data_IF_051623210936
#
_entry.id   IF_051623210936
#
_cell.length_a   1.000
_cell.length_b   1.000
_cell.length_c   1.000
_cell.angle_alpha   90.00
_cell.angle_beta   90.00
_cell.angle_gamma   90.00
#
_symmetry.space_group_name_H-M   'P 1'
#
loop_
_entity.id
_entity.type
_entity.pdbx_description
1 polymer ?
#
# COMPACT_ATOMS: atom_id res chain seq x y z
N UNK A 1 -56.09 -4.17 32.14
CA UNK A 1 -54.97 -4.05 32.81
C UNK A 1 -54.13 -5.45 31.93
N UNK A 2 -53.86 -4.77 30.87
CA UNK A 2 -52.81 -5.33 30.05
C UNK A 2 -51.81 -4.46 29.27
N UNK A 3 -51.24 -3.46 29.35
CA UNK A 3 -50.57 -2.79 28.53
C UNK A 3 -49.06 -2.06 29.34
N UNK A 4 -48.82 -2.77 30.58
CA UNK A 4 -47.16 -2.65 31.37
C UNK A 4 -46.54 -3.51 31.01
N UNK A 5 -47.07 -4.56 29.79
CA UNK A 5 -45.74 -5.52 29.67
C UNK A 5 -44.84 -5.52 28.31
N UNK A 6 -45.16 -4.62 27.56
CA UNK A 6 -44.53 -4.40 26.00
C UNK A 6 -43.14 -3.22 26.27
N UNK A 7 -43.25 -2.25 27.01
CA UNK A 7 -41.98 -1.27 26.75
C UNK A 7 -40.81 -2.31 26.99
N UNK A 8 -40.65 -3.12 28.06
CA UNK A 8 -39.84 -3.14 28.87
C UNK A 8 -38.97 -4.04 27.70
N UNK A 9 -39.48 -4.73 26.78
CA UNK A 9 -38.76 -5.22 25.75
C UNK A 9 -38.18 -5.10 24.79
N UNK A 10 -38.92 -3.51 24.13
CA UNK A 10 -38.51 -3.22 22.76
C UNK A 10 -37.01 -2.13 23.55
N UNK A 11 -36.62 -1.92 25.03
CA UNK A 11 -35.39 -1.03 24.86
C UNK A 11 -33.85 -2.23 25.46
N UNK A 12 -34.47 -3.40 25.42
CA UNK A 12 -33.85 -4.35 25.68
C UNK A 12 -32.96 -4.96 24.50
N UNK A 13 -33.84 -5.35 23.46
CA UNK A 13 -33.66 -5.56 22.33
C UNK A 13 -32.90 -4.01 21.41
N UNK A 14 -32.88 -3.31 21.36
CA UNK A 14 -32.28 -1.62 21.00
C UNK A 14 -31.30 -1.78 21.70
N UNK A 15 -30.63 -2.05 22.98
CA UNK A 15 -29.75 -2.01 23.91
C UNK A 15 -28.78 -3.34 23.14
N UNK A 16 -29.13 -4.33 23.04
CA UNK A 16 -28.12 -5.37 22.73
C UNK A 16 -27.77 -5.32 20.96
N UNK A 17 -28.03 -4.84 20.32
CA UNK A 17 -28.02 -4.05 18.66
C UNK A 17 -26.73 -3.02 18.50
N UNK A 18 -26.46 -2.10 19.93
CA UNK A 18 -25.81 -1.24 19.52
C UNK A 18 -24.42 -1.82 20.37
N UNK A 19 -23.58 -2.75 20.38
CA UNK A 19 -22.36 -3.09 20.89
C UNK A 19 -21.35 -2.20 20.52
N UNK A 20 -21.10 -1.03 20.30
CA UNK A 20 -19.80 -0.50 19.54
C UNK A 20 -19.03 -0.86 20.06
N UNK A 21 -17.84 -1.17 19.37
CA UNK A 21 -16.48 -2.07 19.49
C UNK A 21 -15.43 -0.58 19.30
N UNK A 22 -14.64 -0.23 20.07
CA UNK A 22 -13.70 0.96 19.24
C UNK A 22 -12.36 0.20 18.87
N UNK A 23 -12.19 0.74 17.85
CA UNK A 23 -11.31 -0.17 16.72
C UNK A 23 -10.39 0.94 15.73
N UNK A 24 -9.33 0.23 15.59
CA UNK A 24 -7.79 1.25 14.79
C UNK A 24 -8.75 1.34 13.51
N UNK A 25 -8.76 2.47 13.25
CA UNK A 25 -8.46 2.91 11.21
C UNK A 25 -7.42 3.90 11.42
N UNK A 26 -7.61 4.05 9.89
CA UNK A 26 -6.38 4.74 8.96
C UNK A 26 -6.57 6.54 9.20
N UNK A 27 -6.26 7.24 10.17
CA UNK A 27 -6.31 8.69 9.52
C UNK A 27 -5.72 8.97 8.29
N UNK A 28 -4.37 8.86 7.84
CA UNK A 28 -4.68 9.33 6.45
C UNK A 28 -4.24 7.99 5.62
N UNK A 29 -4.48 8.23 4.44
CA UNK A 29 -3.77 7.11 3.16
C UNK A 29 -2.16 6.54 3.58
N UNK A 30 -1.81 5.57 3.98
CA UNK A 30 -0.53 4.92 3.93
C UNK A 30 -0.22 3.59 2.93
N UNK A 31 0.80 4.34 1.98
CA UNK A 31 1.50 3.56 1.10
C UNK A 31 2.08 2.05 1.15
N UNK A 32 2.19 1.50 0.25
CA UNK A 32 3.10 0.06 0.27
C UNK A 32 3.99 -0.18 1.05
N UNK A 33 4.32 -0.92 2.32
CA UNK A 33 5.88 -0.80 2.74
C UNK A 33 5.97 -0.12 4.16
N UNK A 34 5.26 1.04 4.15
CA UNK A 34 5.19 2.26 5.12
C UNK A 34 4.96 1.69 6.17
N UNK A 35 5.66 1.80 7.65
CA UNK A 35 6.03 1.27 8.77
C UNK A 35 4.81 2.10 9.49
N UNK A 36 3.92 1.93 9.68
CA UNK A 36 2.93 2.25 10.70
C UNK A 36 3.27 3.73 11.77
N UNK A 37 3.65 4.47 11.76
CA UNK A 37 3.23 4.97 13.07
C UNK A 37 1.77 5.71 14.08
N UNK A 38 1.83 6.12 15.06
CA UNK A 38 1.21 6.14 15.99
C UNK A 38 -0.30 7.61 15.52
N UNK A 39 0.66 8.25 14.85
CA UNK A 39 0.22 9.31 13.95
C UNK A 39 -0.43 9.14 12.67
N UNK A 40 -0.44 7.66 11.84
CA UNK A 40 -1.39 7.19 11.15
C UNK A 40 -2.40 6.46 11.60
N UNK A 41 -2.91 6.17 12.73
CA UNK A 41 -3.58 5.77 13.89
C UNK A 41 -4.78 6.58 14.14
N UNK A 42 -6.05 6.56 14.01
CA UNK A 42 -6.87 7.24 15.11
C UNK A 42 -8.05 5.71 15.30
N UNK A 43 -9.25 6.17 15.94
CA UNK A 43 -10.12 5.00 16.73
C UNK A 43 -11.32 5.79 16.28
N UNK A 44 -12.33 4.54 15.94
CA UNK A 44 -13.04 4.67 15.21
C UNK A 44 -14.09 3.74 16.28
N UNK A 45 -15.66 4.14 16.47
CA UNK A 45 -16.73 3.40 16.86
C UNK A 45 -17.42 2.23 15.36
N UNK A 46 -17.28 0.86 15.36
CA UNK A 46 -17.28 -0.09 15.27
C UNK A 46 -18.55 -0.71 15.44
N UNK A 47 -19.87 -1.14 14.89
CA UNK A 47 -20.44 -2.14 15.41
C UNK A 47 -20.08 -3.48 15.28
N UNK A 48 -19.85 -4.71 16.31
CA UNK A 48 -19.25 -5.82 16.62
C UNK A 48 -20.06 -6.83 15.88
N UNK A 49 -19.13 -7.36 14.85
CA UNK A 49 -19.87 -7.96 14.10
C UNK A 49 -18.84 -9.28 13.90
N UNK A 50 -19.54 -10.55 14.39
CA UNK A 50 -18.49 -11.60 13.97
C UNK A 50 -17.60 -12.05 12.90
N UNK A 51 -18.11 -11.42 12.08
CA UNK A 51 -17.17 -11.41 10.62
C UNK A 51 -16.25 -10.12 10.55
N UNK A 52 -16.27 -9.13 10.89
CA UNK A 52 -15.88 -7.99 11.45
C UNK A 52 -14.01 -8.37 11.76
N UNK A 53 -12.86 -8.21 11.69
CA UNK A 53 -12.11 -8.99 12.15
C UNK A 53 -11.27 -8.04 12.28
N UNK A 54 -11.63 -6.43 12.82
CA UNK A 54 -11.44 -5.39 12.72
C UNK A 54 -10.20 -4.95 14.40
N UNK A 55 -9.07 -4.35 14.10
CA UNK A 55 -8.24 -4.58 15.53
C UNK A 55 -8.55 -3.89 16.31
N UNK A 56 -8.67 -4.24 17.95
CA UNK A 56 -9.38 -3.76 18.93
C UNK A 56 -8.12 -1.89 18.63
N UNK A 57 -9.01 -1.10 19.36
CA UNK A 57 -8.04 0.07 19.90
C UNK A 57 -6.82 0.02 20.79
N UNK A 58 -7.06 -0.91 21.90
CA UNK A 58 -6.66 -1.67 23.00
C UNK A 58 -5.20 -1.64 22.42
N UNK A 59 -5.49 -2.61 21.22
CA UNK A 59 -3.89 -3.23 20.80
C UNK A 59 -3.25 -2.38 19.72
N UNK A 60 -3.48 -1.13 19.68
CA UNK A 60 -2.58 -0.27 18.80
C UNK A 60 -1.09 -0.10 19.09
N UNK A 61 -0.74 -0.03 20.29
CA UNK A 61 0.50 -0.55 20.61
C UNK A 61 1.57 -1.78 19.61
N UNK A 62 0.45 -2.53 19.13
CA UNK A 62 0.98 -3.63 18.37
C UNK A 62 1.00 -3.49 17.36
N UNK A 63 0.38 -2.54 16.80
CA UNK A 63 0.22 -2.33 15.24
C UNK A 63 1.03 -1.20 14.76
N UNK A 64 1.96 -0.46 15.59
CA UNK A 64 2.98 0.86 15.43
C UNK A 64 3.65 -0.08 15.22
N UNK A 65 4.43 0.32 14.21
CA UNK A 65 6.01 -0.21 14.12
C UNK A 65 5.49 -1.76 12.58
N UNK A 66 4.55 -1.87 12.64
CA UNK A 66 4.28 -2.79 11.89
C UNK A 66 3.89 -2.04 10.29
N UNK A 67 4.12 -2.86 9.00
CA UNK A 67 4.55 -2.53 7.86
C UNK A 67 3.05 -2.76 7.28
N UNK A 68 2.19 -1.44 6.47
CA UNK A 68 1.32 -1.83 5.32
C UNK A 68 1.75 -3.01 4.47
N UNK A 69 0.72 -4.17 3.96
CA UNK A 69 0.87 -5.17 3.21
C UNK A 69 0.60 -4.68 1.87
N UNK A 70 -0.32 -3.69 1.86
CA UNK A 70 -0.58 -2.67 0.68
C UNK A 70 -0.63 -1.01 0.44
N UNK A 71 -1.37 -0.48 0.02
CA UNK A 71 -1.55 1.08 -0.22
C UNK A 71 -2.81 1.03 0.28
N UNK A 72 -2.90 1.44 1.63
CA UNK A 72 -4.61 1.69 2.24
C UNK A 72 -4.51 3.19 2.64
N UNK A 73 -6.16 3.35 1.79
CA UNK A 73 -6.52 4.50 1.59
C UNK A 73 -7.03 4.88 3.22
N UNK A 74 -7.10 6.78 3.68
CA UNK A 74 -7.73 6.82 4.96
C UNK A 74 -9.08 6.37 5.13
N UNK A 75 -9.35 6.32 6.20
CA UNK A 75 -10.25 6.27 6.84
C UNK A 75 -10.59 4.26 6.73
N UNK A 76 -9.47 3.54 6.40
CA UNK A 76 -9.54 1.85 6.10
C UNK A 76 -9.46 1.39 7.54
N UNK A 77 -10.86 0.91 7.82
CA UNK A 77 -10.70 -0.21 8.96
C UNK A 77 -9.59 -1.14 8.85
N UNK A 78 -8.76 -1.17 10.02
CA UNK A 78 -7.75 -2.31 10.17
C UNK A 78 -7.56 -3.14 10.43
N UNK A 79 -7.25 -4.36 9.38
CA UNK A 79 -7.18 -5.89 10.09
C UNK A 79 -5.77 -6.16 10.29
N UNK A 80 -5.95 -7.79 10.72
CA UNK A 80 -4.65 -7.96 10.47
C UNK A 80 -3.79 -8.75 9.44
N UNK A 81 -4.99 -8.99 8.23
CA UNK A 81 -4.66 -9.49 6.75
C UNK A 81 -3.56 -8.03 5.73
N UNK A 82 -4.16 -6.60 7.01
CA UNK A 82 -3.16 -5.57 6.22
C UNK A 82 -1.84 -5.17 6.37
N UNK A 83 -1.51 -5.85 7.20
CA UNK A 83 -0.57 -5.43 8.61
C UNK A 83 0.91 -6.89 8.05
N UNK A 84 1.71 -6.38 7.94
CA UNK A 84 2.90 -7.50 7.77
C UNK A 84 4.30 -7.04 8.64
N UNK A 85 4.81 -8.25 8.65
CA UNK A 85 6.23 -7.65 9.48
C UNK A 85 7.53 -7.59 8.46
N UNK A 86 7.08 -7.91 7.11
CA UNK A 86 7.97 -7.89 6.13
C UNK A 86 8.30 -6.29 5.46
N UNK A 87 9.75 -6.20 5.42
CA UNK A 87 9.94 -4.44 5.62
C UNK A 87 10.58 -4.36 3.82
N UNK A 88 9.93 -2.53 3.58
CA UNK A 88 10.19 -2.53 1.57
C UNK A 88 10.82 -1.98 1.82
N UNK A 89 12.52 -1.46 1.47
CA UNK A 89 12.94 -3.04 0.71
C UNK A 89 13.48 -3.88 1.50
N UNK A 90 12.94 -5.21 1.10
CA UNK A 90 13.16 -6.65 1.71
C UNK A 90 14.60 -6.71 1.92
N UNK A 91 15.38 -8.31 2.23
CA UNK A 91 16.33 -8.50 2.22
C UNK A 91 16.69 -9.02 0.44
N UNK A 92 18.07 -8.84 0.18
CA UNK A 92 18.18 -8.92 -1.30
C UNK A 92 17.48 -7.93 -2.39
N UNK A 93 16.89 -6.71 -1.45
CA UNK A 93 16.03 -5.85 -2.66
C UNK A 93 16.78 -4.46 -2.55
N UNK A 94 16.35 -3.43 -3.52
CA UNK A 94 16.94 -2.14 -3.15
C UNK A 94 15.99 -1.44 -3.47
N UNK A 95 15.29 -0.09 -3.32
CA UNK A 95 14.79 0.52 -4.28
C UNK A 95 15.85 1.57 -5.34
N UNK A 96 14.78 1.66 -6.54
CA UNK A 96 16.13 2.52 -7.86
C UNK A 96 14.70 3.58 -8.21
N UNK A 97 15.13 4.36 -8.08
CA UNK A 97 14.50 6.14 -8.69
C UNK A 97 14.67 5.68 -10.30
N UNK A 98 13.88 5.89 -10.80
CA UNK A 98 13.56 5.54 -12.33
C UNK A 98 13.21 7.19 -13.71
N UNK A 99 14.29 7.73 -13.49
CA UNK A 99 13.43 8.77 -14.75
C UNK A 99 13.10 8.25 -15.83
N UNK A 100 11.83 8.50 -15.69
CA UNK A 100 10.88 8.37 -17.26
C UNK A 100 10.85 9.62 -17.88
N UNK A 101 11.15 9.56 -18.83
CA UNK A 101 9.94 10.43 -20.15
C UNK A 101 9.16 10.25 -20.37
N UNK A 102 8.67 11.49 -20.84
CA UNK A 102 7.31 11.39 -21.96
C UNK A 102 7.42 10.08 -23.23
N UNK A 103 6.36 9.85 -23.18
CA UNK A 103 6.59 8.04 -24.02
C UNK A 103 7.69 6.84 -23.36
N UNK A 104 8.12 7.29 -22.65
CA UNK A 104 8.81 6.00 -21.73
C UNK A 104 7.85 5.01 -20.54
N UNK A 105 6.65 5.91 -20.29
CA UNK A 105 5.25 5.45 -19.62
C UNK A 105 4.15 5.19 -20.24
N UNK A 106 3.45 4.10 -19.99
CA UNK A 106 2.20 3.54 -20.14
C UNK A 106 1.55 4.79 -20.25
N UNK A 107 0.77 4.63 -21.19
CA UNK A 107 -0.26 5.73 -20.83
C UNK A 107 -1.83 5.51 -20.18
N UNK A 108 -1.22 4.76 -19.55
CA UNK A 108 -2.58 4.31 -17.85
C UNK A 108 -1.81 5.27 -17.03
N UNK A 109 -0.32 5.55 -17.31
CA UNK A 109 0.25 5.54 -15.51
C UNK A 109 0.75 4.40 -15.36
N UNK A 110 1.20 4.71 -13.93
CA UNK A 110 2.05 3.88 -12.98
C UNK A 110 1.46 3.73 -11.55
N UNK A 111 1.26 3.07 -11.03
CA UNK A 111 0.69 2.98 -9.66
C UNK A 111 1.51 1.93 -8.61
N UNK A 112 1.40 2.78 -7.24
CA UNK A 112 1.99 1.59 -6.34
C UNK A 112 1.38 0.05 -6.15
N UNK A 113 2.53 -0.43 -6.09
CA UNK A 113 2.28 -2.20 -6.63
C UNK A 113 2.41 -3.00 -7.85
N UNK A 114 2.16 -1.61 -9.23
CA UNK A 114 2.24 -2.25 -10.29
C UNK A 114 3.15 -3.22 -10.85
N UNK A 115 3.67 -4.81 -11.16
CA UNK A 115 4.65 -5.11 -11.55
C UNK A 115 5.35 -4.52 -13.04
N UNK A 116 6.20 -4.32 -13.04
CA UNK A 116 6.90 -3.32 -14.14
C UNK A 116 8.41 -4.23 -14.60
N UNK A 117 8.17 -4.34 -16.09
CA UNK A 117 9.50 -4.39 -16.81
C UNK A 117 10.62 -3.22 -17.05
N UNK A 118 11.73 -3.52 -16.69
CA UNK A 118 12.42 -1.86 -16.95
C UNK A 118 13.31 -2.76 -17.87
N UNK A 119 13.40 -1.89 -19.18
CA UNK A 119 14.10 -2.38 -20.67
C UNK A 119 14.97 -1.19 -20.56
N UNK A 120 16.57 -1.78 -20.44
CA UNK A 120 17.26 -0.20 -21.18
C UNK A 120 17.18 -0.34 -22.89
N UNK A 121 17.64 0.98 -22.94
CA UNK A 121 17.45 1.97 -24.50
C UNK A 121 18.17 1.85 -25.40
N UNK A 122 19.59 2.10 -24.48
CA UNK A 122 21.03 2.30 -25.06
C UNK A 122 21.91 1.12 -25.31
N UNK A 123 22.79 1.33 -26.86
CA UNK A 123 23.19 -0.10 -27.20
C UNK A 123 24.74 -0.35 -26.50
N UNK A 124 24.84 0.73 -25.07
CA UNK A 124 26.15 0.74 -24.30
C UNK A 124 25.41 -0.20 -22.85
N UNK A 125 23.96 -0.06 -22.96
CA UNK A 125 22.82 -0.75 -21.47
C UNK A 125 22.82 -2.09 -22.39
N UNK A 126 23.15 -2.83 -23.46
CA UNK A 126 22.50 -3.72 -24.45
C UNK A 126 23.33 -4.69 -22.81
N UNK A 127 24.67 -4.07 -22.29
CA UNK A 127 24.47 -5.54 -21.56
C UNK A 127 23.99 -5.46 -19.85
N UNK A 128 23.38 -4.58 -19.93
CA UNK A 128 22.34 -4.66 -18.59
C UNK A 128 20.84 -5.01 -18.67
N UNK A 129 20.78 -6.48 -18.54
CA UNK A 129 19.46 -7.24 -18.76
C UNK A 129 18.02 -6.01 -18.18
N UNK A 130 17.26 -7.01 -19.18
CA UNK A 130 15.91 -6.41 -18.75
C UNK A 130 15.23 -6.73 -16.86
N UNK A 131 15.04 -6.08 -16.59
CA UNK A 131 14.55 -6.21 -14.56
C UNK A 131 13.52 -5.90 -14.54
N UNK A 132 13.11 -6.73 -13.33
CA UNK A 132 11.49 -7.30 -13.02
C UNK A 132 11.34 -6.48 -11.61
N UNK A 133 10.45 -5.43 -11.34
CA UNK A 133 10.83 -4.98 -10.05
C UNK A 133 8.94 -4.27 -9.84
N UNK A 134 8.89 -3.92 -8.70
CA UNK A 134 7.74 -3.56 -7.97
C UNK A 134 7.99 -2.09 -7.98
N UNK A 135 6.73 -1.20 -8.43
CA UNK A 135 6.35 0.27 -7.97
C UNK A 135 6.37 0.00 -6.46
N UNK A 136 7.56 0.91 -6.13
CA UNK A 136 7.48 1.31 -4.79
C UNK A 136 6.27 2.95 -4.19
N UNK A 137 6.81 4.07 -5.14
CA UNK A 137 5.74 5.09 -5.19
C UNK A 137 5.83 5.55 -6.83
N UNK A 138 5.00 6.46 -7.09
CA UNK A 138 5.00 7.27 -8.73
C UNK A 138 5.10 8.56 -8.02
N UNK A 139 6.18 9.05 -8.45
CA UNK A 139 6.45 10.61 -7.84
C UNK A 139 5.02 11.60 -8.91
N UNK A 140 5.48 12.77 -8.45
CA UNK A 140 4.53 13.77 -9.43
C UNK A 140 5.25 14.35 -11.02
N UNK A 141 4.65 14.28 -12.10
CA UNK A 141 5.21 15.11 -12.92
C UNK A 141 5.83 16.19 -12.69
N UNK A 142 7.20 16.05 -13.81
CA UNK A 142 7.40 17.42 -13.57
C UNK A 142 7.33 18.68 -14.77
N UNK A 143 7.43 19.49 -14.96
CA UNK A 143 7.23 20.43 -15.49
C UNK A 143 7.31 20.33 -17.25
N UNK A 144 8.03 19.25 -17.70
CA UNK A 144 8.86 18.94 -18.74
C UNK A 144 8.17 17.57 -19.10
N UNK A 145 6.86 17.03 -18.14
CA UNK A 145 6.31 15.81 -18.30
C UNK A 145 7.24 14.89 -18.06
N UNK A 146 8.01 14.93 -17.34
CA UNK A 146 8.95 13.54 -16.45
C UNK A 146 8.63 13.33 -15.44
N UNK A 147 8.57 12.21 -15.58
CA UNK A 147 8.07 11.14 -13.83
C UNK A 147 9.86 10.75 -13.36
N UNK A 148 9.65 10.66 -11.82
CA UNK A 148 10.23 9.56 -11.24
C UNK A 148 9.72 8.78 -10.24
N UNK A 149 9.89 7.47 -10.77
CA UNK A 149 9.08 6.29 -10.09
C UNK A 149 10.42 5.75 -9.06
N UNK A 150 9.65 5.34 -7.69
CA UNK A 150 10.42 4.39 -7.14
C UNK A 150 10.08 2.79 -7.43
N UNK A 151 11.10 2.32 -7.76
CA UNK A 151 11.32 0.98 -7.93
C UNK A 151 11.70 -0.13 -7.06
N UNK A 152 11.36 -1.52 -6.78
CA UNK A 152 12.13 -2.18 -5.82
C UNK A 152 12.42 -3.35 -6.54
N UNK A 153 14.00 -3.98 -6.83
CA UNK A 153 14.40 -4.29 -7.60
C UNK A 153 15.11 -5.17 -6.57
N UNK A 154 15.73 -6.43 -7.37
CA UNK A 154 16.44 -7.64 -6.47
C UNK A 154 18.28 -6.75 -6.59
N UNK A 155 18.59 -6.94 -5.57
CA UNK A 155 20.11 -6.43 -5.55
C UNK A 155 20.99 -6.74 -6.12
N UNK A 156 21.30 -8.57 -7.15
CA UNK A 156 21.79 -8.81 -7.99
C UNK A 156 21.37 -7.90 -9.62
N UNK A 157 20.30 -7.07 -9.87
CA UNK A 157 20.05 -6.58 -10.79
C UNK A 157 20.33 -4.96 -10.86
N UNK A 158 20.98 -4.39 -9.49
CA UNK A 158 21.29 -3.20 -9.17
C UNK A 158 21.54 -2.42 -10.79
N UNK A 159 22.42 -3.03 -11.38
CA UNK A 159 23.03 -2.85 -12.65
C UNK A 159 21.91 -2.01 -13.74
N UNK A 160 20.57 -1.98 -13.24
CA UNK A 160 19.81 -1.17 -14.01
C UNK A 160 19.52 0.23 -13.57
N UNK A 161 20.38 0.64 -12.12
CA UNK A 161 19.74 1.83 -12.00
C UNK A 161 20.92 2.95 -12.20
N UNK A 162 22.14 2.72 -13.20
CA UNK A 162 23.00 3.94 -13.75
C UNK A 162 21.77 4.33 -15.33
N UNK A 163 21.33 3.19 -15.85
CA UNK A 163 20.32 3.58 -17.22
C UNK A 163 18.93 3.97 -16.63
N UNK A 164 18.46 3.58 -15.46
CA UNK A 164 17.26 4.18 -14.80
C UNK A 164 17.81 6.06 -14.42
N UNK A 165 18.41 5.99 -13.84
CA UNK A 165 18.56 7.18 -13.62
C UNK A 165 18.97 8.81 -14.24
N UNK A 166 19.82 7.46 -15.50
CA UNK A 166 19.78 8.85 -17.01
C UNK A 166 18.45 8.57 -17.59
N UNK A 167 17.60 8.26 -17.24
CA UNK A 167 16.26 8.35 -18.59
C UNK A 167 16.17 7.32 -19.46
N UNK A 168 17.03 6.30 -19.22
CA UNK A 168 17.38 5.52 -20.55
C UNK A 168 16.47 3.89 -20.39
N UNK A 169 15.11 4.22 -19.91
CA UNK A 169 14.72 2.96 -19.53
C UNK A 169 13.21 3.09 -20.36
N UNK A 170 12.76 2.48 -20.89
CA UNK A 170 11.43 2.13 -20.94
C UNK A 170 10.63 1.70 -20.25
N UNK A 171 9.71 1.47 -19.34
CA UNK A 171 8.86 1.10 -18.37
C UNK A 171 7.97 0.46 -19.03
N UNK A 172 7.45 -1.01 -18.92
CA UNK A 172 6.36 -1.98 -19.12
C UNK A 172 5.32 -2.42 -18.37
N UNK A 173 4.73 -2.38 -18.28
CA UNK A 173 4.04 -2.87 -17.06
C UNK A 173 3.20 -4.37 -17.32
N UNK A 174 3.62 -5.48 -16.33
CA UNK A 174 3.38 -6.83 -16.60
C UNK A 174 1.93 -7.20 -15.92
N UNK A 175 1.70 -8.27 -15.96
CA UNK A 175 0.82 -9.26 -15.58
C UNK A 175 0.80 -9.12 -14.01
N UNK A 176 -0.18 -8.43 -12.99
CA UNK A 176 0.14 -8.63 -11.45
C UNK A 176 0.04 -10.18 -11.29
N UNK A 177 -0.28 -11.25 -11.25
CA UNK A 177 -0.44 -12.55 -11.19
C UNK A 177 0.45 -13.41 -12.20
N UNK A 178 1.08 -12.63 -12.99
CA UNK A 178 2.45 -13.19 -13.83
C UNK A 178 2.98 -14.14 -13.09
N UNK A 179 4.02 -15.51 -14.20
CA UNK A 179 5.12 -15.54 -13.56
C UNK A 179 6.53 -14.76 -13.36
#
# INVERSE_FOLDING_TARGET
VLVAGSLAGVESYVTAQNQTSSVLVLAREVGWGHALTDEDLEVAGAVQDEHLHAIDAMDRAQVVGQVAAHTLPAGTLLTRAELTTARVPGVDQVVTGVLLKPGMVPARGVHPEDRVLLTPTTSEATQVPPTVGRVLDAGTSAADGSVVVDVVVPTAQVAIATPAGAGQVVLSLLDPEGP
#
